data_IF_836682568383
#
_entry.id   IF_836682568383
#
_cell.length_a   1.000
_cell.length_b   1.000
_cell.length_c   1.000
_cell.angle_alpha   90.00
_cell.angle_beta   90.00
_cell.angle_gamma   90.00
#
_symmetry.space_group_name_H-M   'P 1'
#
loop_
_entity.id
_entity.type
_entity.pdbx_description
1 polymer ?
#
# COMPACT_ATOMS: atom_id res chain seq x y z
N UNK A 1 7.80 21.82 10.66
CA UNK A 1 8.02 20.71 11.55
C UNK A 1 8.58 19.19 10.35
N UNK A 2 8.00 19.27 9.03
CA UNK A 2 8.17 18.32 7.55
C UNK A 2 10.27 18.56 7.54
N UNK A 3 10.72 19.53 7.64
CA UNK A 3 12.04 20.02 7.29
C UNK A 3 13.02 18.68 8.13
N UNK A 4 12.64 18.85 9.39
CA UNK A 4 12.93 18.45 10.67
C UNK A 4 12.55 16.83 10.48
N UNK A 5 11.40 16.66 10.53
CA UNK A 5 11.43 14.92 10.49
C UNK A 5 11.91 14.19 9.12
N UNK A 6 12.69 14.78 7.74
CA UNK A 6 12.84 14.71 6.63
C UNK A 6 14.73 14.60 7.06
N UNK A 7 15.12 15.41 7.84
CA UNK A 7 16.29 15.70 8.18
C UNK A 7 16.82 14.24 9.61
N UNK A 8 15.99 14.18 9.80
CA UNK A 8 16.24 12.98 11.31
C UNK A 8 15.48 11.51 10.74
N UNK A 9 14.90 11.57 10.18
CA UNK A 9 14.26 10.41 9.13
C UNK A 9 13.69 9.93 9.82
N UNK A 10 12.64 10.58 10.63
CA UNK A 10 11.63 9.84 11.74
C UNK A 10 10.35 10.08 10.87
N UNK A 11 9.58 9.18 11.63
CA UNK A 11 7.96 9.51 11.11
C UNK A 11 7.25 10.18 11.11
N UNK A 12 6.41 10.95 10.55
CA UNK A 12 5.37 11.86 11.00
C UNK A 12 4.75 12.00 11.07
N UNK A 13 3.60 12.08 11.89
CA UNK A 13 2.21 12.35 11.84
C UNK A 13 1.42 13.28 12.02
N UNK A 14 0.13 13.55 11.47
CA UNK A 14 -0.30 14.80 10.97
C UNK A 14 -1.88 14.61 11.08
N UNK A 15 -2.07 15.70 12.48
CA UNK A 15 -3.56 15.92 12.85
C UNK A 15 -3.84 17.35 12.40
N UNK A 16 -5.29 17.59 13.21
CA UNK A 16 -5.50 18.45 12.36
C UNK A 16 -7.50 18.41 11.51
N UNK A 17 -8.33 19.81 11.53
CA UNK A 17 -9.05 19.33 10.72
C UNK A 17 -8.93 18.78 9.27
N UNK A 18 -10.77 18.62 8.92
CA UNK A 18 -10.55 18.04 7.50
C UNK A 18 -10.63 18.95 6.85
N UNK A 19 -10.24 18.86 5.35
CA UNK A 19 -9.63 19.77 4.28
C UNK A 19 -8.30 20.83 4.42
N UNK A 20 -7.33 20.55 5.47
CA UNK A 20 -6.38 21.13 5.92
C UNK A 20 -5.24 21.25 4.80
N UNK A 21 -5.66 19.93 3.85
CA UNK A 21 -4.39 18.96 3.10
C UNK A 21 -3.46 18.30 3.49
N UNK A 22 -3.90 17.22 4.60
CA UNK A 22 -3.04 16.67 5.05
C UNK A 22 -2.52 15.11 3.75
N UNK A 23 -3.41 14.71 3.10
CA UNK A 23 -3.59 13.96 2.02
C UNK A 23 -2.71 14.32 1.20
N UNK A 24 -2.98 16.35 0.81
CA UNK A 24 -2.22 16.25 -0.23
C UNK A 24 -0.70 16.80 -0.10
N UNK A 25 -0.24 16.85 1.13
CA UNK A 25 0.78 16.75 1.76
C UNK A 25 1.94 15.76 1.41
N UNK A 26 0.81 14.55 1.57
CA UNK A 26 1.98 13.13 1.19
C UNK A 26 1.83 12.76 -0.22
N UNK A 27 1.29 13.31 -1.67
CA UNK A 27 1.08 13.40 -2.65
C UNK A 27 2.48 14.08 -3.18
N UNK A 28 2.79 15.11 -2.66
CA UNK A 28 3.50 16.63 -2.93
C UNK A 28 4.86 15.50 -2.79
N UNK A 29 5.13 15.41 -1.33
CA UNK A 29 6.05 14.45 -1.12
C UNK A 29 6.47 14.09 -1.88
N UNK A 30 5.75 12.88 -1.90
CA UNK A 30 5.70 11.29 -2.87
C UNK A 30 6.51 11.79 -4.35
N UNK A 31 5.86 13.10 -4.54
CA UNK A 31 6.62 13.29 -6.04
C UNK A 31 7.85 14.26 -5.60
N UNK A 32 8.06 14.93 -5.06
CA UNK A 32 8.98 16.09 -5.20
C UNK A 32 10.12 14.79 -4.36
N UNK A 33 10.42 14.17 -3.84
CA UNK A 33 11.39 13.06 -3.22
C UNK A 33 11.41 11.97 -4.34
N UNK A 34 10.68 11.51 -5.70
CA UNK A 34 10.71 10.72 -6.87
C UNK A 34 10.87 9.15 -5.68
N UNK A 35 9.77 9.28 -4.87
CA UNK A 35 9.11 7.97 -4.24
C UNK A 35 7.87 7.69 -4.63
N UNK A 36 7.72 6.17 -4.29
CA UNK A 36 6.16 5.72 -4.40
C UNK A 36 5.17 6.07 -3.33
N UNK A 37 3.79 6.99 -3.46
CA UNK A 37 2.83 7.03 -2.50
C UNK A 37 2.41 5.47 -2.30
N UNK A 38 2.06 5.06 -1.14
CA UNK A 38 1.55 4.02 -0.84
C UNK A 38 0.60 4.68 0.22
N UNK A 39 -0.76 4.13 -0.18
CA UNK A 39 -2.00 4.50 0.90
C UNK A 39 -2.66 3.47 1.34
N UNK A 40 -2.57 3.35 2.53
CA UNK A 40 -3.32 2.53 3.37
C UNK A 40 -4.52 3.04 3.98
N UNK A 41 -5.75 1.96 3.88
CA UNK A 41 -6.41 3.00 4.65
C UNK A 41 -6.83 2.34 6.21
N UNK A 42 -6.56 2.94 7.52
CA UNK A 42 -6.38 2.55 8.59
C UNK A 42 -8.14 2.94 9.33
N UNK A 43 -8.85 1.49 9.61
CA UNK A 43 -10.28 1.43 10.29
C UNK A 43 -10.06 0.88 11.19
N UNK A 44 -10.74 0.03 11.61
CA UNK A 44 -11.05 -0.73 13.26
C UNK A 44 -10.90 -2.26 12.67
N UNK A 45 -10.11 -2.67 13.27
CA UNK A 45 -9.63 -4.11 13.46
C UNK A 45 -9.20 -4.49 12.26
N UNK A 46 -8.14 -3.52 11.09
CA UNK A 46 -7.32 -3.68 10.79
C UNK A 46 -6.10 -4.49 11.43
N UNK A 47 -5.82 -5.45 10.29
CA UNK A 47 -4.51 -6.52 11.31
C UNK A 47 -3.61 -6.75 10.32
N UNK A 48 -2.07 -7.15 10.51
CA UNK A 48 -1.04 -7.10 10.18
C UNK A 48 -1.89 -8.38 9.11
N UNK A 49 -2.11 -9.39 9.09
CA UNK A 49 -2.32 -10.22 8.26
C UNK A 49 -2.86 -9.60 6.61
N UNK A 50 -4.41 -8.98 7.27
CA UNK A 50 -5.36 -8.43 5.95
C UNK A 50 -4.63 -7.11 5.59
N UNK A 51 -3.48 -6.64 6.30
CA UNK A 51 -2.89 -5.02 5.92
C UNK A 51 -1.60 -5.64 4.39
N UNK A 52 -0.92 -6.79 5.20
CA UNK A 52 0.59 -7.69 4.32
C UNK A 52 0.15 -8.20 3.07
N UNK A 53 -0.82 -9.04 3.46
CA UNK A 53 -0.95 -10.68 2.68
C UNK A 53 -2.31 -10.08 1.76
N UNK A 54 -3.69 -9.99 2.61
CA UNK A 54 -4.51 -10.31 2.08
C UNK A 54 -5.20 -9.18 1.28
N UNK A 55 -4.32 -8.14 1.07
CA UNK A 55 -4.62 -6.34 0.74
C UNK A 55 -5.33 -6.56 -0.64
N UNK A 56 -5.26 -7.76 -2.08
CA UNK A 56 -5.55 -7.71 -3.36
C UNK A 56 -6.11 -9.80 -3.18
N UNK A 57 -6.76 -10.02 -2.36
CA UNK A 57 -7.03 -10.82 -2.26
C UNK A 57 -7.83 -11.26 -3.65
N UNK A 58 -9.01 -10.36 -3.97
CA UNK A 58 -9.73 -10.69 -5.58
C UNK A 58 -8.67 -10.91 -6.57
N UNK A 59 -7.99 -9.63 -6.61
CA UNK A 59 -7.31 -9.85 -7.46
C UNK A 59 -6.02 -11.43 -7.71
N UNK A 60 -5.83 -11.60 -6.60
CA UNK A 60 -4.61 -12.95 -6.44
C UNK A 60 -5.83 -14.11 -7.44
N UNK A 61 -6.80 -14.00 -6.63
CA UNK A 61 -8.18 -14.77 -6.67
C UNK A 61 -8.25 -15.10 -8.59
N UNK A 62 -8.44 -13.79 -9.09
CA UNK A 62 -8.55 -13.77 -10.50
C UNK A 62 -7.15 -13.89 -11.79
N UNK A 63 -6.39 -13.42 -10.80
CA UNK A 63 -4.79 -14.48 -11.22
C UNK A 63 -4.91 -15.42 -11.73
N UNK A 64 -5.41 -16.41 -10.46
CA UNK A 64 -4.95 -17.87 -10.41
C UNK A 64 -6.42 -18.22 -11.36
N UNK A 65 -7.13 -17.71 -11.31
CA UNK A 65 -8.38 -18.67 -12.15
C UNK A 65 -7.59 -17.83 -14.19
N UNK A 66 -7.50 -17.17 -14.21
CA UNK A 66 -6.64 -16.84 -15.49
C UNK A 66 -5.58 -17.82 -15.97
N UNK A 67 -4.67 -17.69 -14.83
CA UNK A 67 -3.62 -19.19 -14.99
C UNK A 67 -4.46 -20.13 -14.95
N UNK A 68 -5.26 -21.09 -14.21
CA UNK A 68 -5.51 -22.21 -14.93
C UNK A 68 -6.47 -22.29 -16.06
N UNK A 69 -7.01 -21.46 -16.32
CA UNK A 69 -8.14 -21.40 -17.26
C UNK A 69 -7.28 -21.39 -18.70
N UNK A 70 -5.85 -20.54 -18.66
CA UNK A 70 -5.11 -20.31 -19.41
C UNK A 70 -3.95 -21.97 -19.92
N UNK A 71 -3.97 -22.90 -18.91
CA UNK A 71 -3.47 -23.98 -18.59
C UNK A 71 -2.19 -24.40 -18.51
N UNK A 72 -1.69 -23.10 -17.89
CA UNK A 72 -0.70 -22.78 -17.43
C UNK A 72 -0.15 -23.87 -16.38
N UNK A 73 -0.56 -24.27 -15.41
CA UNK A 73 -0.53 -25.23 -14.54
C UNK A 73 -0.13 -26.54 -14.73
N UNK A 74 1.18 -27.01 -15.51
CA UNK A 74 1.66 -27.81 -15.68
C UNK A 74 2.25 -28.73 -14.05
N UNK A 75 1.18 -29.87 -13.76
CA UNK A 75 1.54 -30.15 -12.42
C UNK A 75 2.64 -30.72 -11.92
N UNK A 76 3.65 -31.16 -13.18
CA UNK A 76 5.07 -31.59 -12.98
C UNK A 76 6.17 -30.38 -12.69
N UNK A 77 5.86 -28.73 -12.40
CA UNK A 77 6.57 -28.01 -11.92
C UNK A 77 6.46 -27.96 -10.31
N UNK A 78 5.62 -28.59 -9.58
CA UNK A 78 4.89 -28.24 -8.23
C UNK A 78 5.62 -29.43 -7.36
N UNK A 79 6.56 -30.13 -8.16
CA UNK A 79 7.38 -31.13 -7.03
C UNK A 79 9.10 -30.47 -6.75
#
# INVERSE_FOLDING_TARGET
VLFLSLRMKRPLFLEGEAGVGKTEIAKVLAQALGRRLIRLQCYEGLDVSSAVYEWNYAAQMIEIRMEEAAGKVDRSDME
#
